data_IF_763149473686
#
_entry.id   IF_763149473686
#
_cell.length_a   1.000
_cell.length_b   1.000
_cell.length_c   1.000
_cell.angle_alpha   90.00
_cell.angle_beta   90.00
_cell.angle_gamma   90.00
#
_symmetry.space_group_name_H-M   'P 1'
#
loop_
_entity.id
_entity.type
_entity.pdbx_description
1 polymer ?
#
# COMPACT_ATOMS: atom_id res chain seq x y z
N UNK A 1 -24.96 -1.17 11.91
CA UNK A 1 -23.46 -0.99 12.24
C UNK A 1 -22.77 0.01 12.78
N UNK A 2 -22.87 1.50 12.77
CA UNK A 2 -22.59 2.82 13.70
C UNK A 2 -23.11 2.53 14.37
N UNK A 3 -24.57 2.34 15.15
CA UNK A 3 -25.04 1.83 16.47
C UNK A 3 -25.39 1.20 16.74
N UNK A 4 -24.26 0.01 16.46
CA UNK A 4 -23.27 -1.18 17.03
C UNK A 4 -22.07 -1.23 17.47
N UNK A 5 -21.10 -0.05 17.08
CA UNK A 5 -20.02 0.04 17.02
C UNK A 5 -18.99 -1.06 16.90
N UNK A 6 -19.53 -1.49 15.46
CA UNK A 6 -18.65 -2.62 15.06
C UNK A 6 -17.90 -2.42 13.59
N UNK A 7 -16.53 -2.67 13.67
CA UNK A 7 -15.93 -2.02 12.06
C UNK A 7 -16.20 -2.80 11.98
N UNK A 8 -16.45 -2.19 9.72
CA UNK A 8 -16.80 -3.40 8.78
C UNK A 8 -15.43 -2.63 8.09
N UNK A 9 -14.82 -3.56 7.27
CA UNK A 9 -14.15 -3.99 6.16
C UNK A 9 -15.09 -4.29 4.96
N UNK A 10 -14.56 -3.38 4.08
CA UNK A 10 -15.42 -3.69 2.25
C UNK A 10 -14.15 -4.05 1.44
N UNK A 11 -14.37 -5.03 0.68
CA UNK A 11 -12.75 -5.32 -0.23
C UNK A 11 -13.46 -4.96 -1.73
N UNK A 12 -12.70 -4.08 -2.74
CA UNK A 12 -13.57 -3.46 -3.63
C UNK A 12 -12.01 -3.74 -4.66
N UNK A 13 -12.18 -4.58 -5.36
CA UNK A 13 -11.62 -5.08 -6.50
C UNK A 13 -11.25 -3.75 -7.55
N UNK A 14 -10.25 -3.43 -8.11
CA UNK A 14 -10.17 -2.24 -9.42
C UNK A 14 -10.24 -3.23 -10.88
N UNK A 15 -11.29 -2.55 -11.29
CA UNK A 15 -11.29 -3.67 -12.87
C UNK A 15 -10.58 -2.79 -13.66
N UNK A 16 -10.49 -3.41 -14.78
CA UNK A 16 -10.04 -2.09 -15.88
C UNK A 16 -11.38 -1.67 -16.99
N UNK A 17 -12.51 -2.34 -17.22
CA UNK A 17 -13.86 -2.10 -17.41
C UNK A 17 -14.80 -1.53 -17.05
N UNK A 18 -14.87 -0.30 -16.30
CA UNK A 18 -15.65 1.07 -15.63
C UNK A 18 -16.95 0.45 -15.15
N UNK A 19 -17.30 -1.04 -15.43
CA UNK A 19 -19.38 -1.03 -15.21
C UNK A 19 -19.82 -1.49 -14.10
N UNK A 20 -18.63 -1.54 -12.77
CA UNK A 20 -19.29 -1.33 -11.20
C UNK A 20 -18.53 -0.21 -10.87
N UNK A 21 -19.97 0.66 -10.36
CA UNK A 21 -19.64 1.69 -9.62
C UNK A 21 -18.11 1.55 -9.06
N UNK A 22 -17.19 1.76 -9.45
CA UNK A 22 -15.69 1.49 -9.21
C UNK A 22 -15.80 1.10 -7.31
N UNK A 23 -14.82 1.09 -6.52
CA UNK A 23 -14.54 1.32 -5.16
C UNK A 23 -14.05 3.13 -5.17
N UNK A 24 -13.82 3.77 -6.09
CA UNK A 24 -14.19 4.87 -6.23
C UNK A 24 -15.31 5.48 -5.69
N UNK A 25 -16.36 5.17 -6.02
CA UNK A 25 -18.07 5.91 -5.56
C UNK A 25 -17.85 5.74 -4.23
N UNK A 26 -17.51 4.63 -3.55
CA UNK A 26 -17.49 4.34 -2.09
C UNK A 26 -16.18 5.37 -1.28
N UNK A 27 -15.38 5.61 -2.40
CA UNK A 27 -14.05 6.65 -1.10
C UNK A 27 -14.92 8.05 -0.62
N UNK A 28 -15.93 8.52 -1.08
CA UNK A 28 -16.53 9.48 -0.67
C UNK A 28 -17.28 9.45 0.26
N UNK A 29 -17.92 8.12 0.50
CA UNK A 29 -18.69 7.85 1.56
C UNK A 29 -18.18 6.84 3.16
N UNK A 30 -17.59 6.34 2.99
CA UNK A 30 -16.35 5.69 3.67
C UNK A 30 -15.73 6.82 5.40
N UNK A 31 -15.21 5.95 6.07
CA UNK A 31 -14.99 7.01 7.03
C UNK A 31 -12.94 6.78 6.61
N UNK A 32 -12.23 5.30 6.08
CA UNK A 32 -11.36 5.23 6.17
C UNK A 32 -11.35 4.25 4.63
N UNK A 33 -10.33 4.79 3.86
CA UNK A 33 -10.04 4.27 2.44
C UNK A 33 -8.60 3.78 2.46
N UNK A 34 -8.20 2.64 1.78
CA UNK A 34 -6.89 1.97 2.22
C UNK A 34 -6.66 1.53 0.27
N UNK A 35 -5.64 1.63 0.04
CA UNK A 35 -4.97 1.34 -1.01
C UNK A 35 -4.25 0.28 -0.76
N UNK A 36 -4.22 -0.77 -1.44
CA UNK A 36 -3.39 -1.92 -1.46
C UNK A 36 -3.04 -2.19 -2.90
N UNK A 37 -1.52 -1.17 -3.14
CA UNK A 37 -0.91 -1.24 -4.47
C UNK A 37 0.52 -1.83 -4.30
N UNK A 38 0.62 -2.71 -5.80
CA UNK A 38 2.08 -3.37 -5.85
C UNK A 38 2.26 -3.24 -7.18
N UNK A 39 3.51 -3.45 -8.13
CA UNK A 39 4.21 -2.89 -9.24
C UNK A 39 4.19 -4.76 -9.46
N UNK A 40 4.14 -5.26 -10.57
CA UNK A 40 4.38 -6.35 -11.27
C UNK A 40 6.05 -6.66 -10.99
N UNK A 41 6.92 -5.92 -10.83
CA UNK A 41 8.11 -6.19 -10.61
C UNK A 41 8.79 -6.39 -9.34
N UNK A 42 8.21 -5.54 -8.56
CA UNK A 42 8.44 -5.99 -7.00
C UNK A 42 7.91 -6.96 -6.10
N UNK A 43 8.33 -7.77 -5.57
CA UNK A 43 7.52 -8.49 -4.64
C UNK A 43 6.73 -7.91 -3.56
N UNK A 44 6.85 -6.40 -3.15
CA UNK A 44 6.36 -5.98 -2.53
C UNK A 44 4.85 -5.41 -2.98
N UNK A 45 3.93 -5.20 -1.83
CA UNK A 45 3.01 -4.74 -1.84
C UNK A 45 2.83 -3.33 -0.93
N UNK A 46 2.64 -2.17 -1.14
CA UNK A 46 2.32 -0.96 -0.17
C UNK A 46 0.59 -1.10 0.25
N UNK A 47 0.16 -1.45 1.39
CA UNK A 47 -1.00 -0.23 1.74
C UNK A 47 -0.60 1.02 2.29
N UNK A 48 -1.55 1.76 1.78
CA UNK A 48 -1.54 3.64 2.06
C UNK A 48 -2.84 3.65 2.35
N UNK A 49 -2.97 4.14 3.17
CA UNK A 49 -4.44 5.53 3.31
C UNK A 49 -4.61 6.38 2.61
N UNK A 50 -5.30 6.85 1.55
CA UNK A 50 -5.75 7.55 1.19
C UNK A 50 -6.91 8.74 1.86
N UNK A 51 -8.00 8.20 2.86
CA UNK A 51 -8.88 8.94 3.50
C UNK A 51 -8.44 7.60 4.78
N UNK A 52 -8.53 9.03 6.03
CA UNK A 52 -8.05 8.68 7.36
C UNK A 52 -8.95 9.02 8.50
N UNK A 53 -10.47 8.94 8.49
CA UNK A 53 -10.83 9.96 9.70
C UNK A 53 -10.52 9.35 10.76
N UNK A 54 -9.68 8.89 11.50
CA UNK A 54 -9.15 8.63 12.81
C UNK A 54 -7.77 8.22 12.84
N UNK A 55 -7.21 9.28 11.94
CA UNK A 55 -5.63 9.03 12.22
C UNK A 55 -4.71 9.61 10.77
N UNK A 56 -3.75 9.02 10.15
CA UNK A 56 -3.14 10.09 9.70
C UNK A 56 -3.09 9.80 8.11
N UNK A 57 -2.99 10.31 7.20
CA UNK A 57 -3.03 9.46 5.54
C UNK A 57 -1.59 8.91 4.82
N UNK A 58 -0.66 9.71 5.81
CA UNK A 58 0.86 9.57 5.81
C UNK A 58 1.45 8.47 6.17
N UNK A 59 0.77 7.24 6.88
CA UNK A 59 0.87 6.39 6.89
C UNK A 59 1.22 5.21 6.00
N UNK A 60 2.02 4.32 5.76
CA UNK A 60 2.27 3.38 4.95
C UNK A 60 2.75 2.19 5.34
N UNK A 61 2.08 0.67 4.84
CA UNK A 61 2.49 -0.27 5.54
C UNK A 61 3.29 -1.15 4.20
N UNK A 62 4.22 -1.86 4.22
CA UNK A 62 5.18 -2.57 3.12
C UNK A 62 4.86 -3.92 3.58
N UNK A 63 4.60 -4.93 2.42
CA UNK A 63 4.70 -6.30 2.96
C UNK A 63 5.26 -7.29 2.19
N UNK A 64 5.74 -7.93 2.05
CA UNK A 64 6.48 -9.12 1.60
C UNK A 64 5.41 -10.11 1.13
N UNK A 65 4.66 -10.23 0.15
CA UNK A 65 3.85 -11.99 -0.34
C UNK A 65 5.34 -13.06 -0.08
N UNK A 66 4.76 -13.78 0.80
CA UNK A 66 6.00 -14.84 0.91
C UNK A 66 5.23 -16.31 0.74
N UNK A 67 5.56 -17.15 0.73
CA UNK A 67 5.35 -18.59 0.69
C UNK A 67 4.25 -18.95 1.68
N UNK A 68 4.05 -18.18 2.86
CA UNK A 68 3.36 -18.42 3.83
C UNK A 68 2.53 -17.56 3.92
N UNK A 69 2.11 -16.22 2.69
CA UNK A 69 1.07 -15.14 2.85
C UNK A 69 2.13 -13.97 3.04
N UNK A 70 1.19 -12.41 3.32
CA UNK A 70 1.69 -11.25 3.29
C UNK A 70 2.53 -11.16 4.85
N UNK A 71 4.18 -10.45 4.74
CA UNK A 71 4.85 -10.37 5.79
C UNK A 71 5.14 -8.73 5.95
N UNK A 72 4.92 -8.27 7.49
CA UNK A 72 5.37 -6.73 7.10
C UNK A 72 6.52 -7.00 7.01
N UNK A 73 7.35 -5.96 6.00
CA UNK A 73 8.86 -4.88 5.85
C UNK A 73 8.91 -3.83 6.77
N UNK A 74 9.53 -4.15 7.85
CA UNK A 74 9.82 -3.47 8.63
C UNK A 74 11.32 -2.00 8.10
N UNK A 75 11.98 -2.59 7.22
CA UNK A 75 12.26 -1.53 7.01
C UNK A 75 13.23 -2.16 5.26
N UNK A 76 12.48 -1.67 4.21
CA UNK A 76 12.01 -1.73 3.21
C UNK A 76 13.48 -1.16 2.13
N UNK A 77 14.57 0.09 3.00
CA UNK A 77 15.62 0.35 2.50
C UNK A 77 16.86 -0.65 2.60
N UNK A 78 17.22 -1.47 3.20
CA UNK A 78 17.64 -2.30 3.67
C UNK A 78 17.87 -3.98 2.78
N UNK A 79 16.60 -4.19 2.82
CA UNK A 79 16.37 -5.08 1.44
C UNK A 79 16.50 -4.43 -0.06
N UNK A 80 16.46 -3.06 -0.61
CA UNK A 80 16.97 -2.69 -1.67
C UNK A 80 18.55 -2.67 -1.75
N UNK A 81 19.36 -2.71 -0.63
CA UNK A 81 20.72 -2.20 -0.23
C UNK A 81 21.14 -3.87 -0.10
N UNK A 82 20.34 -5.17 -0.11
CA UNK A 82 20.65 -6.37 0.24
C UNK A 82 21.25 -7.16 -0.83
N UNK A 83 22.70 -7.68 -0.78
CA UNK A 83 22.89 -8.42 -1.69
C UNK A 83 24.06 -7.80 -2.39
N UNK A 84 24.49 -6.86 -2.11
CA UNK A 84 25.48 -5.91 -1.98
C UNK A 84 26.97 -6.10 -1.55
N UNK A 85 28.25 -6.27 -2.19
CA UNK A 85 28.92 -6.38 -1.01
C UNK A 85 29.92 -4.88 0.02
N UNK A 86 29.44 -5.06 1.72
CA UNK A 86 30.24 -3.66 1.79
C UNK A 86 30.91 -2.52 1.61
N UNK A 87 30.25 -1.42 1.52
CA UNK A 87 31.43 -0.83 1.00
C UNK A 87 31.23 -0.73 -0.56
N UNK A 88 30.28 -0.94 -1.62
CA UNK A 88 30.27 -0.95 -3.23
C UNK A 88 29.90 0.71 -3.41
N UNK A 89 30.94 1.33 -4.38
CA UNK A 89 30.51 2.55 -4.69
C UNK A 89 29.44 1.88 -5.90
N UNK A 90 28.95 3.29 -5.69
CA UNK A 90 28.55 3.62 -7.56
C UNK A 90 26.38 2.97 -7.34
N UNK A 91 26.25 2.99 -6.30
CA UNK A 91 24.68 2.77 -5.54
C UNK A 91 24.51 4.46 -4.62
N UNK A 92 23.23 4.74 -5.51
CA UNK A 92 22.15 5.47 -4.32
C UNK A 92 20.60 4.88 -4.48
N UNK A 93 20.35 5.11 -3.24
CA UNK A 93 18.90 5.37 -3.03
C UNK A 93 18.10 6.52 -3.64
N UNK A 94 17.52 6.72 -4.27
CA UNK A 94 16.55 8.01 -4.69
C UNK A 94 15.43 7.98 -4.59
N UNK A 95 14.75 8.73 -4.18
CA UNK A 95 13.37 8.70 -4.34
C UNK A 95 12.41 9.40 -5.48
N UNK A 96 11.99 8.87 -6.30
CA UNK A 96 11.61 9.00 -7.50
C UNK A 96 10.12 9.34 -7.76
N UNK A 97 9.29 10.62 -7.92
CA UNK A 97 8.01 10.73 -7.98
C UNK A 97 7.21 10.36 -8.95
N UNK A 98 6.10 10.02 -9.21
CA UNK A 98 5.41 9.43 -10.31
C UNK A 98 3.92 10.06 -10.13
N UNK A 99 3.87 11.60 -10.62
CA UNK A 99 2.38 12.50 -10.50
C UNK A 99 2.40 12.99 -8.98
N UNK A 100 1.14 12.71 -8.33
CA UNK A 100 1.35 13.29 -7.17
C UNK A 100 2.03 11.74 -6.06
N UNK A 101 2.47 11.04 -6.66
CA UNK A 101 3.44 10.28 -5.89
C UNK A 101 4.28 10.08 -6.15
#
# INVERSE_FOLDING_TARGET
AKSMQIPIFIVGHMTKDGTVAGPRVLEHMVDTVLYFEGEKRESYRILRAAKNRFGSTNEIGVFEMRAEGLTEVANPSEYMLEGRPEGASGSVVACSMEGTR
#
